data_IF_853180890700
#
_entry.id   IF_853180890700
#
_cell.length_a   1.000
_cell.length_b   1.000
_cell.length_c   1.000
_cell.angle_alpha   90.00
_cell.angle_beta   90.00
_cell.angle_gamma   90.00
#
_symmetry.space_group_name_H-M   'P 1'
#
loop_
_entity.id
_entity.type
_entity.pdbx_description
1 polymer ?
#
# COMPACT_ATOMS: atom_id res chain seq x y z
N UNK A 1 3.24 14.80 1.17
CA UNK A 1 4.23 15.25 0.11
C UNK A 1 3.58 14.71 -0.94
N UNK A 2 4.25 13.53 -1.17
CA UNK A 2 3.87 12.61 -2.78
C UNK A 2 2.76 12.67 -3.17
N UNK A 3 1.80 12.55 -1.99
CA UNK A 3 0.24 12.58 -2.76
C UNK A 3 0.07 13.83 -3.17
N UNK A 4 -0.02 15.03 -2.62
CA UNK A 4 0.04 16.02 -2.59
C UNK A 4 0.65 16.87 -4.12
N UNK A 5 2.06 16.42 -4.64
CA UNK A 5 2.74 16.50 -5.77
C UNK A 5 1.57 15.57 -7.18
N UNK A 6 1.40 14.32 -6.89
CA UNK A 6 0.36 13.72 -7.92
C UNK A 6 -0.53 14.70 -7.71
N UNK A 7 -1.49 14.86 -7.50
CA UNK A 7 -2.72 15.60 -7.50
C UNK A 7 -2.96 17.26 -8.00
N UNK A 8 -1.13 17.76 -7.71
CA UNK A 8 -0.63 18.83 -8.27
C UNK A 8 -0.27 18.60 -9.85
N UNK A 9 -0.67 17.57 -10.43
CA UNK A 9 -0.16 17.01 -12.11
C UNK A 9 1.59 16.61 -12.12
N UNK A 10 2.15 16.90 -11.06
CA UNK A 10 3.58 16.86 -11.28
C UNK A 10 4.54 15.94 -12.07
N UNK A 11 3.84 14.71 -12.20
CA UNK A 11 3.85 13.46 -13.13
C UNK A 11 2.63 13.36 -14.25
N UNK A 12 1.63 14.27 -14.41
CA UNK A 12 0.78 13.77 -15.48
C UNK A 12 -0.40 12.75 -14.77
N UNK A 13 -1.21 12.15 -15.60
CA UNK A 13 -1.57 10.83 -14.61
C UNK A 13 -1.17 10.00 -14.10
N UNK A 14 -1.31 9.56 -12.95
CA UNK A 14 -0.85 8.43 -12.34
C UNK A 14 -1.23 7.08 -12.57
N UNK A 15 -0.23 6.07 -13.38
CA UNK A 15 -0.18 5.15 -13.57
C UNK A 15 0.29 3.84 -13.11
N UNK A 16 1.29 4.09 -12.31
CA UNK A 16 1.49 2.70 -11.93
C UNK A 16 2.59 3.29 -10.46
N UNK A 17 2.12 2.46 -9.47
CA UNK A 17 2.91 2.78 -8.01
C UNK A 17 3.68 1.50 -7.61
N UNK A 18 5.33 1.41 -7.12
CA UNK A 18 6.09 0.31 -7.29
C UNK A 18 6.81 0.46 -5.80
N UNK A 19 6.32 -0.58 -4.61
CA UNK A 19 7.12 -0.79 -3.51
C UNK A 19 7.70 -1.82 -4.02
N UNK A 20 9.16 -0.95 -3.73
CA UNK A 20 10.34 -2.02 -3.56
C UNK A 20 11.03 -3.14 -2.50
N UNK A 21 10.30 -2.70 -1.54
CA UNK A 21 10.58 -4.12 -0.32
C UNK A 21 9.41 -3.88 0.96
N UNK A 22 9.11 -4.72 0.15
CA UNK A 22 7.53 -5.30 0.96
C UNK A 22 7.77 -6.50 2.10
N UNK A 23 7.08 -6.67 3.05
CA UNK A 23 7.35 -7.47 4.39
C UNK A 23 6.53 -8.43 4.54
N UNK A 24 5.74 -9.11 5.51
CA UNK A 24 5.00 -9.32 5.75
C UNK A 24 3.38 -9.00 5.77
N UNK A 25 2.22 -9.77 5.32
CA UNK A 25 1.24 -9.33 4.89
C UNK A 25 0.36 -8.78 5.69
N UNK A 26 0.19 -9.10 6.76
CA UNK A 26 -0.59 -7.83 8.09
C UNK A 26 -0.02 -6.53 8.64
N UNK A 27 1.43 -7.15 8.88
CA UNK A 27 1.65 -6.26 9.73
C UNK A 27 3.02 -5.26 8.37
N UNK A 28 3.17 -5.55 7.55
CA UNK A 28 4.89 -4.84 6.95
C UNK A 28 4.09 -4.60 5.81
N UNK A 29 3.13 -5.49 4.42
CA UNK A 29 2.60 -4.91 4.12
C UNK A 29 1.28 -4.53 3.76
N UNK A 30 0.76 -4.59 4.85
CA UNK A 30 -0.59 -3.78 5.29
C UNK A 30 -0.50 -2.15 5.02
N UNK A 31 0.09 -1.33 5.54
CA UNK A 31 0.80 -0.29 5.48
C UNK A 31 1.23 0.30 4.47
N UNK A 32 1.81 -0.29 3.41
CA UNK A 32 1.80 -0.95 1.91
C UNK A 32 0.84 -0.22 1.00
N UNK A 33 -0.43 -1.18 1.40
CA UNK A 33 -1.79 -1.27 0.66
C UNK A 33 -2.22 0.24 1.17
N UNK A 34 -1.68 0.51 2.17
CA UNK A 34 -2.96 1.74 2.55
C UNK A 34 -2.31 3.46 2.10
N UNK A 35 -0.81 3.12 2.20
CA UNK A 35 0.16 4.19 1.24
C UNK A 35 -0.42 4.09 -0.37
N UNK A 36 -0.20 3.00 -0.64
CA UNK A 36 -0.24 2.98 -2.21
C UNK A 36 -1.81 3.25 -2.39
N UNK A 37 -3.11 2.76 -1.72
CA UNK A 37 -4.61 3.30 -1.49
C UNK A 37 -4.78 4.77 -1.39
N UNK A 38 -4.02 5.31 -0.68
CA UNK A 38 -3.68 6.86 -0.74
C UNK A 38 -3.41 7.59 -1.61
N UNK A 39 -1.83 6.98 -2.07
CA UNK A 39 -1.22 7.82 -3.55
C UNK A 39 -2.32 7.37 -5.13
N UNK A 40 -3.08 6.36 -4.82
CA UNK A 40 -3.92 6.22 -6.34
C UNK A 40 -5.68 7.02 -5.88
N UNK A 41 -5.31 7.37 -5.01
CA UNK A 41 -7.08 8.82 -4.27
C UNK A 41 -7.75 7.27 -4.03
N UNK A 42 -7.32 6.55 -3.44
CA UNK A 42 -8.65 5.16 -2.86
C UNK A 42 -9.64 5.00 -3.71
N UNK A 43 -8.78 4.45 -4.69
CA UNK A 43 -9.49 4.15 -5.99
C UNK A 43 -9.90 2.34 -5.55
N UNK A 44 -10.78 1.83 -6.24
CA UNK A 44 -11.29 0.39 -6.06
C UNK A 44 -10.13 -0.55 -6.85
N UNK A 45 -9.85 -1.20 -5.36
CA UNK A 45 -9.29 -2.54 -6.61
C UNK A 45 -10.15 -3.12 -6.87
N UNK A 46 -9.57 -3.87 -8.35
CA UNK A 46 -10.43 -4.60 -9.48
C UNK A 46 -9.89 -5.52 -9.71
N UNK A 47 -8.30 -5.76 -9.41
CA UNK A 47 -8.20 -7.25 -9.65
C UNK A 47 -6.60 -7.69 -8.41
N UNK A 48 -6.36 -8.53 -8.02
CA UNK A 48 -4.61 -8.46 -7.35
C UNK A 48 -4.48 -9.76 -7.64
N UNK A 49 -3.03 -10.10 -7.75
CA UNK A 49 -2.77 -11.56 -8.25
C UNK A 49 -1.09 -11.84 -7.11
N UNK A 50 -0.56 -12.31 -6.43
CA UNK A 50 0.12 -12.52 -5.47
C UNK A 50 1.37 -13.85 -5.64
N UNK A 51 1.93 -13.94 -5.00
CA UNK A 51 2.97 -15.23 -4.64
C UNK A 51 3.58 -15.24 -3.22
N UNK A 52 3.81 -16.20 -2.18
CA UNK A 52 3.99 -15.97 -1.28
C UNK A 52 5.95 -16.50 -0.82
N UNK A 53 6.57 -16.02 -1.79
CA UNK A 53 7.68 -16.85 -1.97
C UNK A 53 8.58 -16.55 -0.14
N UNK A 54 9.31 -18.12 -0.10
CA UNK A 54 9.31 -18.87 1.39
C UNK A 54 8.19 -18.70 2.72
N UNK A 55 7.09 -18.61 1.64
CA UNK A 55 5.64 -18.25 2.92
C UNK A 55 4.45 -19.34 2.91
N UNK A 56 4.84 -20.19 1.95
CA UNK A 56 4.30 -21.33 1.28
C UNK A 56 3.57 -22.39 2.52
N UNK A 57 4.30 -22.47 3.16
CA UNK A 57 4.21 -23.66 4.47
C UNK A 57 3.49 -22.56 5.21
N UNK A 58 2.98 -21.64 5.08
CA UNK A 58 2.32 -20.59 6.31
C UNK A 58 0.73 -21.06 6.13
N UNK A 59 0.46 -21.00 4.22
CA UNK A 59 -1.30 -20.87 4.38
C UNK A 59 -1.42 -22.43 3.74
N UNK A 60 -2.35 -23.15 5.22
CA UNK A 60 -2.66 -24.67 5.01
C UNK A 60 -4.03 -24.73 4.55
N UNK A 61 -4.30 -25.24 3.80
CA UNK A 61 -6.10 -25.11 3.22
C UNK A 61 -6.58 -23.79 3.50
N UNK A 62 -7.44 -23.44 4.09
CA UNK A 62 -8.26 -21.99 3.85
C UNK A 62 -7.37 -21.32 5.28
N UNK A 63 -6.57 -21.77 5.93
CA UNK A 63 -5.80 -21.09 7.02
C UNK A 63 -4.45 -20.66 7.33
N UNK A 64 -4.34 -19.10 7.45
CA UNK A 64 -3.17 -18.76 7.42
C UNK A 64 -2.72 -18.66 9.23
N UNK A 65 -1.43 -19.30 9.05
CA UNK A 65 -1.05 -19.70 10.62
C UNK A 65 0.28 -19.09 11.15
N UNK A 66 0.51 -18.06 10.18
CA UNK A 66 1.50 -17.08 10.59
C UNK A 66 1.68 -16.10 9.22
N UNK A 67 2.41 -15.19 9.89
CA UNK A 67 2.00 -13.56 8.98
C UNK A 67 3.15 -13.98 7.56
N UNK A 68 2.43 -14.25 6.51
CA UNK A 68 3.71 -14.59 5.02
C UNK A 68 3.98 -13.10 4.50
N UNK A 69 5.38 -13.71 4.37
CA UNK A 69 5.81 -12.53 3.08
C UNK A 69 5.12 -12.72 1.59
N UNK A 70 4.92 -11.51 1.00
CA UNK A 70 4.10 -11.92 -0.47
C UNK A 70 5.07 -10.46 -0.94
N UNK A 71 4.83 -11.04 -2.81
CA UNK A 71 5.06 -10.22 -3.77
C UNK A 71 4.01 -9.94 -4.77
N UNK A 72 3.50 -9.13 -5.55
CA UNK A 72 2.76 -9.38 -6.36
C UNK A 72 1.87 -8.17 -7.09
N UNK A 73 1.04 -7.89 -7.44
CA UNK A 73 0.32 -6.32 -7.92
C UNK A 73 -1.19 -6.27 -7.45
N UNK A 74 -1.78 -5.21 -7.45
CA UNK A 74 -3.47 -4.93 -7.91
C UNK A 74 -3.44 -3.88 -8.87
N UNK A 75 -4.83 -4.15 -9.67
CA UNK A 75 -4.85 -2.75 -10.24
C UNK A 75 -6.43 -2.19 -9.77
N UNK A 76 -6.54 -0.59 -10.00
CA UNK A 76 -7.79 -0.07 -9.80
C UNK A 76 -9.01 0.03 -10.38
N UNK A 77 -9.62 0.96 -10.03
CA UNK A 77 -11.08 1.25 -11.14
C UNK A 77 -10.12 2.19 -11.75
N UNK A 78 -9.54 3.16 -11.68
CA UNK A 78 -9.21 4.16 -12.00
C UNK A 78 -7.61 3.80 -13.26
N UNK A 79 -7.54 2.41 -13.14
CA UNK A 79 -6.29 2.08 -13.80
C UNK A 79 -5.02 2.28 -13.62
N UNK A 80 -4.80 2.44 -12.49
CA UNK A 80 -3.30 2.52 -11.72
C UNK A 80 -3.25 1.31 -11.40
N UNK A 81 -1.60 0.29 -11.75
CA UNK A 81 -1.23 -0.73 -11.00
C UNK A 81 -0.31 -0.62 -10.31
N UNK A 82 -0.59 -1.11 -9.29
CA UNK A 82 0.74 -0.97 -7.98
C UNK A 82 1.28 -2.15 -7.77
N UNK A 83 2.56 -2.41 -8.03
CA UNK A 83 3.59 -3.64 -7.64
C UNK A 83 4.52 -3.38 -6.31
N UNK A 84 4.20 -4.57 -5.58
CA UNK A 84 4.83 -5.23 -4.62
C UNK A 84 6.17 -5.89 -4.58
N UNK A 85 7.31 -5.81 -4.67
CA UNK A 85 8.24 -6.47 -4.31
C UNK A 85 9.26 -6.29 -3.76
N UNK A 86 9.70 -7.97 -3.72
CA UNK A 86 10.62 -8.47 -2.64
C UNK A 86 12.13 -7.82 -3.09
N UNK A 87 12.50 -6.95 -2.30
CA UNK A 87 13.96 -6.47 -3.09
C UNK A 87 14.72 -6.33 -1.70
N UNK A 88 16.28 -6.35 -2.24
CA UNK A 88 17.14 -5.75 -0.63
C UNK A 88 17.17 -4.30 -0.64
N UNK A 89 16.24 -3.41 -1.29
CA UNK A 89 16.01 -2.07 -1.09
C UNK A 89 15.51 -1.66 -0.12
N UNK A 90 15.91 -0.01 0.51
CA UNK A 90 14.92 0.04 1.61
C UNK A 90 13.33 0.50 1.77
N UNK A 91 12.98 0.80 2.76
CA UNK A 91 11.54 1.11 1.82
C UNK A 91 11.09 2.43 1.42
N UNK A 92 11.51 2.05 -0.12
CA UNK A 92 11.64 3.18 -0.97
C UNK A 92 10.23 2.45 -1.97
N UNK A 93 9.33 3.73 -2.58
CA UNK A 93 8.36 3.39 -3.62
C UNK A 93 8.39 4.65 -3.97
N UNK A 94 7.98 4.12 -5.27
CA UNK A 94 8.29 5.16 -6.86
C UNK A 94 6.14 5.27 -7.36
N UNK A 95 5.90 6.41 -7.62
CA UNK A 95 4.77 6.98 -8.22
C UNK A 95 5.30 6.99 -9.67
N UNK A 96 4.56 6.91 -10.98
CA UNK A 96 5.18 7.01 -11.87
C UNK A 96 3.76 7.11 -13.01
N UNK A 97 4.16 8.64 -13.52
CA UNK A 97 2.55 8.50 -14.15
C UNK A 97 3.37 9.04 -15.44
N UNK A 98 2.29 9.84 -16.61
CA UNK A 98 2.48 10.17 -18.14
C UNK A 98 3.53 10.64 -18.46
N UNK A 99 3.84 11.78 -17.52
CA UNK A 99 4.87 13.05 -17.70
C UNK A 99 5.98 12.60 -16.83
N UNK A 100 6.27 11.89 -16.25
CA UNK A 100 7.05 11.38 -15.11
C UNK A 100 7.38 10.64 -13.80
N UNK A 101 8.09 10.88 -12.51
CA UNK A 101 8.24 9.64 -11.47
C UNK A 101 8.72 10.59 -10.31
N UNK A 102 8.17 9.83 -9.28
CA UNK A 102 8.52 10.67 -8.48
C UNK A 102 8.89 9.00 -7.54
N UNK A 103 10.52 9.06 -6.49
CA UNK A 103 10.63 8.16 -5.97
C UNK A 103 10.86 9.01 -4.63
N UNK A 104 10.42 8.35 -3.07
CA UNK A 104 10.46 8.28 -2.13
C UNK A 104 11.29 7.38 -1.51
N UNK A 105 12.45 8.21 -1.02
CA UNK A 105 13.58 7.21 -0.29
C UNK A 105 13.60 7.52 1.29
N UNK A 106 13.63 6.24 1.70
CA UNK A 106 13.88 5.84 2.95
C UNK A 106 12.56 6.03 3.68
N UNK A 107 11.21 5.50 3.22
CA UNK A 107 9.98 5.87 4.18
C UNK A 107 9.64 7.22 3.93
N UNK A 108 9.64 8.12 2.73
CA UNK A 108 9.56 9.58 2.33
C UNK A 108 10.12 10.25 3.41
N UNK A 109 11.13 10.34 4.03
CA UNK A 109 12.44 11.28 4.79
C UNK A 109 13.15 11.87 3.57
N UNK A 110 13.11 11.48 1.68
CA UNK A 110 13.61 12.72 0.73
C UNK A 110 12.81 12.07 -0.44
N UNK A 111 12.94 12.73 -1.55
CA UNK A 111 12.19 12.66 -2.77
C UNK A 111 13.02 12.82 -3.95
N UNK A 112 13.14 12.47 -4.89
CA UNK A 112 13.83 12.54 -5.89
C UNK A 112 12.51 12.57 -7.59
N UNK A 113 12.70 13.33 -8.43
CA UNK A 113 11.60 13.32 -9.04
C UNK A 113 12.04 13.49 -10.60
N UNK A 114 11.60 13.03 -11.78
CA UNK A 114 12.09 13.44 -13.16
C UNK A 114 10.62 13.58 -13.38
N UNK A 115 10.85 14.08 -14.54
CA UNK A 115 9.76 15.07 -15.38
C UNK A 115 10.14 14.59 -17.27
N UNK A 116 9.17 14.60 -17.93
CA UNK A 116 9.20 15.23 -19.50
C UNK A 116 9.62 16.36 -19.84
N UNK A 117 10.11 16.90 -20.58
CA UNK A 117 10.63 17.65 -21.32
C UNK A 117 8.96 18.44 -21.72
N UNK A 118 8.95 19.45 -21.75
CA UNK A 118 7.81 20.73 -22.78
C UNK A 118 8.23 20.11 -24.21
N UNK A 119 9.35 20.19 -24.85
CA UNK A 119 9.69 19.47 -25.95
C UNK A 119 9.74 18.17 -26.55
N UNK A 120 9.19 17.25 -25.48
CA UNK A 120 9.50 15.83 -25.16
C UNK A 120 10.23 15.26 -25.06
N UNK A 121 10.70 13.83 -25.18
CA UNK A 121 11.82 13.05 -25.18
C UNK A 121 11.91 12.83 -23.58
N UNK A 122 13.24 12.08 -23.30
CA UNK A 122 13.37 11.39 -21.77
C UNK A 122 12.93 11.96 -20.76
N UNK A 123 12.83 11.84 -19.90
CA UNK A 123 12.62 12.17 -18.41
C UNK A 123 14.08 12.46 -18.08
N UNK A 124 13.93 13.83 -17.21
CA UNK A 124 15.32 14.24 -16.60
C UNK A 124 15.20 14.84 -15.15
N UNK A 125 15.85 15.22 -14.86
CA UNK A 125 15.98 15.47 -13.17
C UNK A 125 15.03 16.61 -13.33
N UNK A 126 13.83 16.52 -11.95
CA UNK A 126 13.52 17.75 -11.90
C UNK A 126 13.67 18.15 -10.21
N UNK A 127 13.50 19.28 -9.48
CA UNK A 127 13.30 19.52 -8.60
C UNK A 127 11.69 19.17 -8.43
N UNK A 128 11.68 18.48 -6.92
CA UNK A 128 10.70 18.15 -6.06
C UNK A 128 9.87 19.29 -5.22
N UNK A 129 8.56 19.70 -5.39
CA UNK A 129 8.05 20.63 -4.81
C UNK A 129 8.52 20.95 -3.53
N UNK A 130 8.89 21.62 -2.72
CA UNK A 130 9.32 21.98 -1.47
C UNK A 130 7.72 21.73 -0.57
N UNK A 131 8.45 20.47 0.68
CA UNK A 131 7.30 20.14 2.01
C UNK A 131 7.85 20.60 2.85
N UNK A 132 6.87 20.49 4.13
CA UNK A 132 7.66 20.63 5.33
C UNK A 132 7.64 18.80 6.10
N UNK A 133 8.46 18.53 6.63
CA UNK A 133 8.40 17.57 7.09
C UNK A 133 7.48 17.86 8.48
N UNK A 134 6.07 16.60 8.16
CA UNK A 134 5.09 16.87 9.43
C UNK A 134 5.60 15.12 10.17
N UNK A 135 4.93 15.30 11.51
CA UNK A 135 4.46 13.24 11.95
C UNK A 135 3.37 13.09 11.41
N UNK A 136 3.64 11.97 10.79
CA UNK A 136 2.30 11.09 10.37
C UNK A 136 0.92 10.51 11.88
N UNK A 137 1.75 10.32 12.85
CA UNK A 137 1.04 10.03 13.83
C UNK A 137 0.20 11.18 14.18
N UNK A 138 0.79 12.43 14.14
CA UNK A 138 0.02 13.87 14.66
C UNK A 138 -0.93 13.98 13.97
N UNK A 139 -0.74 14.11 12.73
CA UNK A 139 -1.74 14.27 11.48
C UNK A 139 -3.10 13.03 11.80
N UNK A 140 -2.56 11.80 12.02
CA UNK A 140 -4.04 10.72 12.51
C UNK A 140 -4.63 11.11 13.29
N UNK A 141 -3.73 11.68 14.41
CA UNK A 141 -4.74 11.97 15.75
C UNK A 141 -5.44 13.23 15.53
N UNK A 142 -4.90 14.20 14.57
CA UNK A 142 -5.57 15.25 14.47
C UNK A 142 -6.55 15.31 13.39
N UNK A 143 -6.36 14.10 12.39
CA UNK A 143 -7.81 13.48 11.79
C UNK A 143 -8.83 13.43 12.48
N UNK A 144 -8.66 12.22 13.86
CA UNK A 144 -9.17 11.59 14.68
C UNK A 144 -10.18 13.27 15.45
N UNK A 145 -9.63 13.97 16.13
CA UNK A 145 -10.04 15.11 16.82
C UNK A 145 -10.95 15.85 15.71
N UNK A 146 -10.44 16.35 14.88
CA UNK A 146 -11.26 17.01 13.71
C UNK A 146 -12.75 16.16 13.45
N UNK A 147 -12.31 14.82 13.02
CA UNK A 147 -13.69 14.30 12.71
C UNK A 147 -15.02 14.36 14.26
N UNK A 148 -14.56 14.44 15.85
CA UNK A 148 -14.93 14.82 16.57
C UNK A 148 -15.77 15.90 16.72
N UNK A 149 -14.06 17.21 16.45
CA UNK A 149 -15.37 18.15 16.87
C UNK A 149 -16.21 18.74 15.41
N UNK A 150 -15.93 18.09 14.27
CA UNK A 150 -17.39 18.18 13.47
C UNK A 150 -18.48 17.81 13.51
N UNK A 151 -18.61 16.21 14.64
CA UNK A 151 -19.93 15.42 14.82
C UNK A 151 -19.81 14.65 13.77
N UNK A 152 -19.03 14.31 12.86
CA UNK A 152 -19.00 13.17 11.85
C UNK A 152 -17.80 12.10 12.13
N UNK A 153 -18.23 11.03 11.26
CA UNK A 153 -17.51 10.20 11.23
C UNK A 153 -16.45 9.70 9.97
N UNK A 154 -15.99 10.94 9.91
CA UNK A 154 -15.32 10.60 8.33
C UNK A 154 -13.89 11.40 8.50
N UNK A 155 -13.05 10.17 8.25
CA UNK A 155 -11.42 10.21 8.70
C UNK A 155 -11.04 10.06 7.81
N UNK A 156 -9.78 10.38 7.20
CA UNK A 156 -9.16 10.19 5.90
C UNK A 156 -8.50 8.37 5.48
N UNK A 157 -8.33 7.57 7.32
CA UNK A 157 -8.55 6.46 7.16
C UNK A 157 -9.87 5.64 7.60
N UNK A 158 -11.14 6.12 7.42
CA UNK A 158 -12.31 5.15 7.69
C UNK A 158 -12.66 4.00 7.16
N UNK A 159 -13.42 3.44 8.09
CA UNK A 159 -13.59 2.14 7.90
C UNK A 159 -13.41 1.17 6.63
N UNK A 160 -13.81 1.96 5.49
CA UNK A 160 -13.78 1.52 3.81
C UNK A 160 -12.69 0.88 3.79
N UNK A 161 -11.50 2.24 3.90
CA UNK A 161 -10.39 1.99 3.59
C UNK A 161 -9.37 0.77 4.43
N UNK A 162 -9.93 0.30 5.95
CA UNK A 162 -9.65 -0.51 6.80
C UNK A 162 -9.82 -1.97 5.67
N UNK A 163 -11.05 -1.95 5.59
CA UNK A 163 -11.76 -2.83 4.88
C UNK A 163 -10.84 -3.59 3.68
N UNK A 164 -11.07 -2.57 2.74
CA UNK A 164 -10.39 -2.66 1.40
C UNK A 164 -9.04 -2.87 1.53
N UNK A 165 -8.05 -2.80 2.26
CA UNK A 165 -6.92 -3.20 2.77
C UNK A 165 -6.89 -4.71 3.50
N UNK A 166 -7.86 -4.88 3.71
CA UNK A 166 -8.00 -6.26 4.25
C UNK A 166 -8.11 -7.20 3.41
N UNK A 167 -9.47 -6.31 2.56
CA UNK A 167 -9.81 -7.51 1.36
C UNK A 167 -8.23 -7.49 0.41
N UNK A 168 -7.53 -6.64 0.28
CA UNK A 168 -6.57 -6.64 -1.05
C UNK A 168 -4.88 -7.98 0.09
N UNK A 169 -5.30 -8.13 1.57
CA UNK A 169 -4.17 -8.85 2.16
C UNK A 169 -4.83 -10.41 1.71
N UNK A 170 -5.83 -10.70 2.22
CA UNK A 170 -7.36 -11.72 1.53
C UNK A 170 -6.67 -12.11 -0.26
N UNK A 171 -6.81 -11.10 -1.07
CA UNK A 171 -6.51 -11.24 -2.57
C UNK A 171 -5.48 -12.04 -2.48
N UNK A 172 -4.60 -11.43 -1.89
CA UNK A 172 -2.97 -11.71 -2.27
C UNK A 172 -2.78 -13.37 -1.55
N UNK A 173 -4.12 -13.59 -0.32
CA UNK A 173 -3.80 -14.98 -0.12
C UNK A 173 -4.49 -15.91 -1.32
N UNK A 174 -5.66 -15.45 -1.41
CA UNK A 174 -6.08 -16.15 -2.65
C UNK A 174 -5.55 -16.45 -4.03
N UNK A 175 -5.09 -15.27 -4.54
CA UNK A 175 -4.37 -15.33 -5.31
C UNK A 175 -3.14 -16.62 -5.37
N UNK A 176 -2.32 -16.64 -4.48
CA UNK A 176 -1.52 -17.60 -4.04
C UNK A 176 -2.31 -18.97 -3.94
N UNK A 177 -3.23 -18.94 -3.49
CA UNK A 177 -3.96 -20.51 -3.34
C UNK A 177 -4.47 -20.53 -4.60
N UNK A 178 -4.82 -19.76 -5.80
CA UNK A 178 -4.92 -20.53 -7.11
C UNK A 178 -3.78 -20.23 -7.99
N UNK A 179 -2.78 -20.83 -7.32
CA UNK A 179 -1.10 -20.94 -8.54
C UNK A 179 -0.79 -19.47 -8.52
N UNK A 180 -1.19 -18.46 -8.09
CA UNK A 180 -0.89 -17.11 -8.47
C UNK A 180 -1.75 -16.27 -9.57
N UNK A 181 -2.97 -16.94 -9.64
CA UNK A 181 -3.48 -16.46 -10.95
C UNK A 181 -3.92 -14.91 -10.28
N UNK A 182 -4.83 -14.21 -11.18
CA UNK A 182 -5.19 -13.24 -11.22
C UNK A 182 -6.43 -13.00 -10.65
N UNK A 183 -7.08 -12.40 -9.75
CA UNK A 183 -8.60 -12.84 -8.80
C UNK A 183 -8.91 -11.64 -8.99
N UNK A 184 -10.05 -11.68 -9.61
CA UNK A 184 -11.20 -9.97 -9.28
C UNK A 184 -10.96 -9.77 -7.75
N UNK A 185 -11.19 -8.60 -7.59
CA UNK A 185 -11.44 -7.48 -5.82
C UNK A 185 -12.89 -7.06 -6.05
N UNK A 186 -13.84 -7.49 -4.99
CA UNK A 186 -12.85 -8.08 -3.56
C UNK A 186 -13.19 -9.77 -3.89
N UNK A 187 -12.54 -10.84 -2.91
CA UNK A 187 -12.58 -12.08 -3.54
C UNK A 187 -13.77 -12.92 -3.11
N UNK A 188 -14.19 -12.97 -4.05
CA UNK A 188 -16.06 -13.66 -3.66
C UNK A 188 -15.94 -15.42 -3.36
N UNK A 189 -16.18 -15.17 -2.25
CA UNK A 189 -16.55 -16.51 -1.80
C UNK A 189 -15.16 -16.63 -0.87
N UNK A 190 -14.45 -16.11 -0.95
CA UNK A 190 -12.77 -16.67 0.05
C UNK A 190 -12.70 -17.34 1.70
N UNK A 191 -12.42 -18.29 1.65
CA UNK A 191 -12.83 -19.10 3.18
C UNK A 191 -11.84 -18.52 3.85
N UNK A 192 -10.70 -18.43 3.65
CA UNK A 192 -8.92 -18.06 4.02
C UNK A 192 -9.77 -17.34 5.67
N UNK A 193 -8.68 -17.72 6.53
CA UNK A 193 -9.06 -17.06 7.42
C UNK A 193 -7.49 -16.95 8.01
N UNK A 194 -7.43 -16.14 9.07
CA UNK A 194 -6.23 -15.87 10.01
C UNK A 194 -6.12 -16.45 11.24
N UNK A 195 -5.62 -17.63 11.61
CA UNK A 195 -5.66 -17.87 12.86
C UNK A 195 -4.14 -18.50 13.18
N UNK A 196 -3.56 -17.72 14.14
CA UNK A 196 -2.14 -18.22 15.09
C UNK A 196 -2.55 -19.22 16.10
N UNK A 197 -2.43 -20.05 15.71
CA UNK A 197 -1.90 -20.85 17.26
C UNK A 197 -1.01 -20.53 18.23
N UNK A 198 -0.84 -20.62 19.87
CA UNK A 198 0.33 -21.16 20.18
C UNK A 198 1.21 -20.06 20.46
N UNK A 199 0.92 -18.92 20.16
CA UNK A 199 1.33 -17.43 20.96
C UNK A 199 0.44 -17.05 21.83
N UNK A 200 1.34 -16.59 22.94
CA UNK A 200 0.26 -16.40 24.65
C UNK A 200 1.02 -15.20 24.17
N UNK A 201 -0.84 -14.22 24.72
CA UNK A 201 -0.71 -12.84 24.79
C UNK A 201 0.18 -11.87 25.94
N UNK A 202 0.57 -10.96 25.52
CA UNK A 202 1.80 -10.49 25.84
C UNK A 202 1.24 -9.75 27.23
N UNK A 203 1.61 -10.03 27.92
CA UNK A 203 1.39 -9.33 29.27
C UNK A 203 1.43 -7.37 29.72
N UNK A 204 0.96 -6.67 29.41
CA UNK A 204 1.30 -5.17 28.90
C UNK A 204 2.46 -5.23 30.50
N UNK A 205 3.77 -4.57 29.94
CA UNK A 205 4.45 -4.03 30.95
C UNK A 205 4.12 -2.94 32.29
N UNK A 206 3.31 -2.74 32.23
CA UNK A 206 2.29 -1.17 32.60
C UNK A 206 1.34 -1.98 33.83
N UNK A 207 0.98 -3.36 33.99
CA UNK A 207 0.32 -4.15 35.19
C UNK A 207 0.71 -4.39 36.27
N UNK A 208 1.20 -2.81 37.30
CA UNK A 208 2.07 -3.34 38.27
C UNK A 208 1.67 -1.84 39.25
#
# INVERSE_FOLDING_TARGET
AMRTAIDGGAIGKLRTIVVYATGTLFNTTSHWFDICQYLAGDATPVWAHAWLPGSEHLVVDDTVTDEPNASGAYGTLTGVTVHFLQSPRPNDIEAIGDNGAITAWGAGTSFTMRTRPASGGAWTDAQFPYYANTSSTLHIIEDLVGALDRGDDITAGGIDVAVTNTELIFGFIESFRANGSLLMMPPKGSTARFHRSGFKARTPTFAT
#
